data_IF_476889608820
#
_entry.id   IF_476889608820
#
_cell.length_a   1.000
_cell.length_b   1.000
_cell.length_c   1.000
_cell.angle_alpha   90.00
_cell.angle_beta   90.00
_cell.angle_gamma   90.00
#
_symmetry.space_group_name_H-M   'P 1'
#
loop_
_entity.id
_entity.type
_entity.pdbx_description
1 polymer ?
#
# COMPACT_ATOMS: atom_id res chain seq x y z
N UNK A 1 -4.61 -15.71 -11.36
CA UNK A 1 -3.33 -14.38 -10.65
C UNK A 1 -2.07 -15.43 -11.01
N UNK A 2 -2.09 -15.95 -9.41
CA UNK A 2 -0.63 -16.77 -8.98
C UNK A 2 -0.07 -17.44 -9.68
N UNK A 3 -0.59 -18.35 -10.65
CA UNK A 3 0.00 -19.75 -11.73
C UNK A 3 0.48 -18.82 -12.71
N UNK A 4 0.09 -17.78 -13.51
CA UNK A 4 0.12 -16.92 -14.04
C UNK A 4 1.85 -16.13 -13.87
N UNK A 5 1.66 -15.50 -12.55
CA UNK A 5 3.04 -14.21 -12.52
C UNK A 5 3.71 -15.40 -12.47
N UNK A 6 3.89 -17.36 -11.53
CA UNK A 6 5.29 -17.53 -11.09
C UNK A 6 5.67 -18.23 -12.74
N UNK A 7 4.70 -18.61 -13.93
CA UNK A 7 4.90 -19.00 -15.51
C UNK A 7 6.07 -18.24 -15.69
N UNK A 8 5.71 -16.59 -15.41
CA UNK A 8 7.06 -15.27 -15.68
C UNK A 8 7.85 -15.04 -15.02
N UNK A 9 7.80 -15.87 -14.00
CA UNK A 9 8.91 -15.59 -13.04
C UNK A 9 10.75 -15.05 -14.05
N UNK A 10 11.05 -15.49 -14.44
CA UNK A 10 12.21 -14.40 -15.29
C UNK A 10 11.84 -13.46 -15.88
N UNK A 11 10.59 -13.02 -16.41
CA UNK A 11 9.98 -11.55 -17.25
C UNK A 11 10.24 -10.76 -15.67
N UNK A 12 9.58 -11.10 -14.50
CA UNK A 12 9.72 -10.27 -13.23
C UNK A 12 10.61 -9.65 -13.06
N UNK A 13 11.83 -10.81 -12.71
CA UNK A 13 13.06 -10.57 -12.51
C UNK A 13 13.97 -9.50 -13.24
N UNK A 14 13.75 -9.63 -14.29
CA UNK A 14 13.96 -8.23 -15.32
C UNK A 14 13.81 -6.84 -14.57
N UNK A 15 12.19 -6.93 -14.41
CA UNK A 15 11.94 -5.62 -14.10
C UNK A 15 12.41 -4.64 -12.79
N UNK A 16 13.49 -5.90 -11.72
CA UNK A 16 14.09 -5.17 -10.87
C UNK A 16 15.61 -4.14 -11.39
N UNK A 17 15.66 -4.34 -12.62
CA UNK A 17 16.62 -3.47 -13.58
C UNK A 17 16.15 -2.40 -14.00
N UNK A 18 14.56 -2.19 -13.87
CA UNK A 18 14.06 -0.99 -14.75
C UNK A 18 13.79 0.16 -13.69
N UNK A 19 13.67 1.10 -14.15
CA UNK A 19 12.85 2.80 -13.19
C UNK A 19 11.65 2.55 -13.20
N UNK A 20 12.08 2.75 -11.19
CA UNK A 20 10.38 1.83 -10.76
C UNK A 20 9.30 2.39 -11.22
N UNK A 21 8.92 3.88 -11.75
CA UNK A 21 7.49 4.38 -12.71
C UNK A 21 7.23 2.69 -13.87
N UNK A 22 8.14 2.53 -14.69
CA UNK A 22 8.06 1.25 -15.83
C UNK A 22 7.84 0.07 -15.49
N UNK A 23 8.58 -0.10 -14.17
CA UNK A 23 8.19 -1.62 -13.44
C UNK A 23 7.06 -1.55 -12.57
N UNK A 24 6.27 -0.94 -12.23
CA UNK A 24 4.86 -0.42 -11.67
C UNK A 24 3.78 -0.81 -12.93
N UNK A 25 4.26 -0.53 -14.08
CA UNK A 25 3.24 -0.02 -15.27
C UNK A 25 3.27 -1.55 -15.44
N UNK A 26 4.53 -2.33 -16.03
CA UNK A 26 4.78 -3.77 -16.43
C UNK A 26 4.36 -4.74 -15.72
N UNK A 27 4.25 -4.38 -14.10
CA UNK A 27 3.46 -5.07 -13.21
C UNK A 27 1.87 -5.34 -13.21
N UNK A 28 1.49 -4.07 -13.95
CA UNK A 28 0.30 -4.02 -13.93
C UNK A 28 -0.97 -4.14 -15.21
N UNK A 29 0.26 -4.57 -15.69
CA UNK A 29 -0.44 -5.18 -17.21
C UNK A 29 -0.66 -7.16 -17.27
N UNK A 30 -0.60 -7.32 -15.93
CA UNK A 30 -0.98 -9.07 -15.73
C UNK A 30 -2.22 -9.10 -15.26
N UNK A 31 -3.40 -10.31 -15.74
CA UNK A 31 -4.31 -10.11 -15.36
C UNK A 31 -4.43 -10.65 -13.74
N UNK A 32 -5.11 -9.66 -13.03
CA UNK A 32 -5.24 -9.78 -11.70
C UNK A 32 -4.21 -8.65 -10.96
N UNK A 33 -3.60 -8.29 -11.07
CA UNK A 33 -2.54 -7.49 -10.39
C UNK A 33 -2.94 -5.86 -11.16
N UNK A 34 -3.25 -5.36 -9.74
CA UNK A 34 -3.90 -3.56 -9.88
C UNK A 34 -2.95 -2.94 -9.12
N UNK A 35 -3.11 -1.95 -9.12
CA UNK A 35 -1.99 -0.60 -8.85
C UNK A 35 -1.81 -0.35 -7.19
N UNK A 36 -2.34 -1.33 -6.57
CA UNK A 36 -2.14 -1.32 -5.21
C UNK A 36 -0.82 -3.08 -5.15
N UNK A 37 -1.45 -3.98 -5.70
CA UNK A 37 -0.18 -5.23 -5.97
C UNK A 37 0.75 -4.32 -6.37
N UNK A 38 1.25 -3.82 -7.31
CA UNK A 38 2.11 -3.93 -7.95
C UNK A 38 3.12 -2.42 -6.53
N UNK A 39 2.77 -1.89 -6.38
CA UNK A 39 2.97 -1.13 -5.67
C UNK A 39 3.38 -1.86 -4.14
N UNK A 40 2.76 -2.52 -3.88
CA UNK A 40 3.45 -3.46 -2.99
C UNK A 40 4.59 -4.50 -2.85
N UNK A 41 4.73 -5.20 -4.06
CA UNK A 41 5.52 -5.86 -5.34
C UNK A 41 7.04 -4.95 -5.16
N UNK A 42 7.02 -3.14 -5.67
CA UNK A 42 7.68 -2.40 -5.63
C UNK A 42 8.84 -2.18 -4.82
N UNK A 43 7.82 -1.75 -3.96
CA UNK A 43 8.40 -1.80 -2.35
C UNK A 43 9.41 -2.48 -1.45
N UNK A 44 8.74 -3.90 -1.48
CA UNK A 44 9.14 -5.12 -1.11
C UNK A 44 10.57 -5.96 -1.84
N UNK A 45 10.09 -6.07 -3.10
CA UNK A 45 11.13 -6.94 -4.34
C UNK A 45 11.48 -5.82 -4.83
N UNK A 46 11.38 -4.65 -5.31
CA UNK A 46 12.11 -3.72 -6.31
C UNK A 46 12.98 -2.82 -5.96
N UNK A 47 12.92 -2.12 -4.21
CA UNK A 47 13.18 -1.54 -3.60
C UNK A 47 12.69 0.08 -3.97
N UNK A 48 11.51 0.47 -4.27
CA UNK A 48 10.67 1.36 -5.24
C UNK A 48 10.42 2.59 -3.78
N UNK A 49 11.23 3.18 -3.34
CA UNK A 49 10.77 4.16 -2.65
C UNK A 49 9.97 5.33 -2.07
N UNK A 50 9.13 5.18 -3.29
CA UNK A 50 8.18 6.41 -3.95
C UNK A 50 6.90 5.53 -3.91
N UNK A 51 6.76 4.43 -4.05
CA UNK A 51 5.43 3.60 -4.78
C UNK A 51 4.64 3.77 -3.34
N UNK A 52 3.38 4.65 -3.47
CA UNK A 52 2.33 4.77 -2.53
C UNK A 52 1.31 3.29 -2.75
N UNK A 53 0.98 2.61 -1.80
CA UNK A 53 -0.12 1.91 -1.83
C UNK A 53 -1.39 2.28 -2.24
N UNK A 54 -1.88 3.41 -2.98
CA UNK A 54 -2.80 3.75 -2.94
C UNK A 54 -4.03 2.17 -3.55
N UNK A 55 -5.39 2.69 -2.60
CA UNK A 55 -6.21 1.47 -2.49
C UNK A 55 -6.18 0.56 -1.41
N UNK A 56 -4.88 0.82 -0.50
CA UNK A 56 -4.90 -0.30 0.59
C UNK A 56 -6.00 0.44 1.86
N UNK A 57 -6.75 -0.58 2.36
CA UNK A 57 -7.87 -0.34 3.21
C UNK A 57 -7.79 0.54 4.62
N UNK A 58 -6.65 0.42 5.18
CA UNK A 58 -5.76 1.07 6.26
C UNK A 58 -5.01 2.94 6.02
N UNK A 59 -4.46 2.63 4.83
CA UNK A 59 -3.76 3.19 4.43
C UNK A 59 -3.74 4.66 4.72
N UNK A 60 -4.43 5.45 3.90
CA UNK A 60 -5.18 6.52 3.71
C UNK A 60 -5.53 7.17 4.93
N UNK A 61 -6.47 6.16 5.97
CA UNK A 61 -6.73 6.85 6.73
C UNK A 61 -5.76 6.89 8.05
N UNK A 62 -4.57 5.69 8.40
CA UNK A 62 -3.84 5.59 8.89
C UNK A 62 -3.01 7.18 8.59
N UNK A 63 -2.31 7.96 7.81
CA UNK A 63 -1.86 9.19 7.20
C UNK A 63 -2.42 9.95 7.97
N UNK A 64 -3.97 9.82 7.39
CA UNK A 64 -4.74 11.09 7.95
C UNK A 64 -4.48 11.11 9.72
N UNK A 65 -4.88 10.24 10.00
CA UNK A 65 -4.72 10.55 11.65
C UNK A 65 -3.68 10.94 12.14
N UNK A 66 -2.41 10.65 11.49
CA UNK A 66 -1.01 10.54 12.09
C UNK A 66 -0.81 11.74 11.43
N UNK A 67 -0.61 12.56 10.84
CA UNK A 67 0.01 13.70 9.96
C UNK A 67 -1.83 14.95 10.43
N UNK A 68 -2.62 14.34 10.31
CA UNK A 68 -3.31 15.98 10.43
C UNK A 68 -4.56 15.65 11.38
N UNK A 69 -4.64 14.69 12.15
CA UNK A 69 -5.65 14.54 13.36
C UNK A 69 -7.33 13.78 12.73
N UNK A 70 -7.50 13.35 11.81
CA UNK A 70 -8.63 12.93 11.20
C UNK A 70 -8.65 12.29 9.84
N UNK A 71 -9.46 11.27 9.43
CA UNK A 71 -9.16 10.23 8.33
C UNK A 71 -9.10 11.06 7.01
N UNK A 72 -8.37 10.78 5.81
CA UNK A 72 -8.76 11.27 4.95
C UNK A 72 -8.61 10.00 3.91
N UNK A 73 -9.41 10.27 2.57
CA UNK A 73 -9.47 9.66 1.45
C UNK A 73 -8.23 9.38 0.69
N UNK A 74 -7.88 8.32 -0.10
CA UNK A 74 -6.69 8.35 -1.26
C UNK A 74 -5.96 9.27 -2.25
N UNK A 75 -7.18 10.10 -2.50
CA UNK A 75 -6.78 11.28 -3.20
C UNK A 75 -6.24 12.87 -2.71
N UNK A 76 -6.61 12.92 -1.11
CA UNK A 76 -6.56 13.52 -0.59
C UNK A 76 -4.94 12.93 0.26
N UNK A 77 -4.55 11.75 0.50
CA UNK A 77 -3.71 11.28 0.47
C UNK A 77 -2.26 11.83 -0.23
N UNK A 78 -2.81 10.94 -1.80
CA UNK A 78 -2.03 11.29 -2.77
C UNK A 78 -1.30 13.02 -2.68
N UNK A 79 -2.08 14.03 -2.63
CA UNK A 79 -1.98 15.46 -2.88
C UNK A 79 -0.87 15.80 -1.40
N UNK A 80 -1.63 15.17 -0.22
CA UNK A 80 -0.63 15.63 1.14
C UNK A 80 0.76 15.20 0.55
N UNK A 81 1.34 13.52 0.49
CA UNK A 81 2.11 13.15 0.46
C UNK A 81 3.32 13.49 -0.78
N UNK A 82 2.33 14.58 -1.86
CA UNK A 82 3.73 15.21 -2.88
C UNK A 82 4.77 15.62 -2.56
N UNK A 83 4.73 16.59 -1.39
CA UNK A 83 6.16 16.97 -0.88
C UNK A 83 7.35 15.60 -0.47
N UNK A 84 6.81 15.07 -0.26
CA UNK A 84 7.47 13.79 0.53
C UNK A 84 8.14 12.53 -1.01
N UNK A 85 8.05 13.08 -2.52
CA UNK A 85 8.92 12.35 -3.26
C UNK A 85 10.21 13.07 -3.60
N UNK A 86 11.15 11.69 -3.30
CA UNK A 86 10.75 10.57 -3.99
C UNK A 86 10.94 9.17 -2.96
N UNK A 87 9.95 9.75 -2.12
CA UNK A 87 10.07 8.86 -0.76
C UNK A 87 8.71 8.84 0.34
N UNK A 88 7.45 8.87 -0.34
CA UNK A 88 6.35 8.59 -0.42
C UNK A 88 6.54 7.68 0.88
N UNK A 89 6.66 5.93 0.34
CA UNK A 89 6.61 4.76 0.71
C UNK A 89 7.75 5.24 2.01
N UNK A 90 8.95 5.49 2.03
CA UNK A 90 10.10 5.66 3.19
C UNK A 90 9.48 6.41 4.26
N UNK A 91 8.17 7.61 3.95
CA UNK A 91 7.38 7.73 4.93
C UNK A 91 6.80 7.41 5.69
N UNK A 92 5.90 6.56 4.74
CA UNK A 92 5.14 5.29 5.94
C UNK A 92 5.65 4.64 6.16
N UNK A 93 6.69 3.88 5.71
CA UNK A 93 7.53 3.03 6.58
C UNK A 93 8.38 3.24 8.00
N UNK A 94 8.82 4.34 7.85
CA UNK A 94 9.19 5.10 9.12
C UNK A 94 8.11 5.21 10.01
N UNK A 95 7.12 6.09 9.57
CA UNK A 95 5.55 5.88 10.42
C UNK A 95 5.26 4.38 10.83
N UNK A 96 5.33 3.56 9.87
CA UNK A 96 5.00 2.50 10.77
C UNK A 96 6.41 1.89 11.79
N UNK A 97 7.15 1.64 11.67
CA UNK A 97 8.43 1.44 12.25
C UNK A 97 8.70 2.01 13.56
N UNK A 98 8.15 3.32 13.32
CA UNK A 98 8.81 4.38 14.41
C UNK A 98 7.45 4.05 15.52
N UNK A 99 6.65 3.30 15.50
CA UNK A 99 5.42 3.51 16.45
C UNK A 99 4.64 4.66 16.18
N UNK A 100 4.99 6.00 15.65
CA UNK A 100 4.40 7.27 15.69
C UNK A 100 2.90 6.91 14.42
N UNK A 101 2.75 5.73 14.20
CA UNK A 101 2.02 6.00 12.84
C UNK A 101 0.47 5.74 14.08
N UNK A 102 -0.46 6.56 14.39
CA UNK A 102 -1.86 6.48 15.37
C UNK A 102 -2.93 6.10 14.14
N UNK A 103 -3.74 5.61 15.03
CA UNK A 103 -5.27 5.36 14.13
C UNK A 103 -5.79 5.44 15.73
N UNK A 104 -7.51 5.73 16.06
CA UNK A 104 -8.04 5.87 17.28
C UNK A 104 -8.52 4.48 17.41
N UNK A 105 -8.40 3.97 18.71
CA UNK A 105 -8.95 2.80 18.71
C UNK A 105 -10.45 2.95 18.67
N UNK A 106 -10.88 1.83 17.81
CA UNK A 106 -12.44 1.71 17.41
C UNK A 106 -13.13 0.70 18.80
N UNK A 107 -14.18 1.63 19.38
CA UNK A 107 -14.91 1.29 20.49
C UNK A 107 -14.65 -0.74 20.57
N UNK A 108 -15.10 -0.66 21.84
CA UNK A 108 -14.99 -2.26 22.07
C UNK A 108 -16.47 -2.82 20.98
N UNK A 109 -15.16 -3.70 20.70
CA UNK A 109 -15.80 -4.85 19.75
C UNK A 109 -17.47 -5.62 20.36
N UNK A 110 -18.41 -5.67 19.68
CA UNK A 110 -19.92 -6.42 19.49
C UNK A 110 -19.43 -7.68 20.45
N UNK A 111 -19.62 -8.10 21.70
CA UNK A 111 -19.43 -9.40 22.35
C UNK A 111 -19.87 -10.41 21.50
N UNK A 112 -19.55 -11.54 21.82
CA UNK A 112 -19.56 -12.69 20.40
C UNK A 112 -21.33 -12.85 20.74
N UNK A 113 -22.08 -13.12 19.41
CA UNK A 113 -22.88 -13.41 19.57
C UNK A 113 -23.70 -14.78 19.05
N UNK A 114 -24.60 -15.02 20.18
CA UNK A 114 -25.25 -16.59 19.84
C UNK A 114 -25.85 -16.56 18.21
N UNK A 115 -24.86 -16.82 16.89
CA UNK A 115 -25.81 -17.07 15.74
C UNK A 115 -26.61 -17.76 15.39
N UNK A 116 -26.66 -18.94 16.74
CA UNK A 116 -27.54 -20.46 16.15
C UNK A 116 -28.71 -20.40 16.15
N UNK A 117 -29.47 -19.15 16.24
CA UNK A 117 -30.95 -18.98 16.73
C UNK A 117 -31.52 -17.78 16.05
N UNK A 118 -30.87 -17.77 14.52
CA UNK A 118 -31.28 -16.94 13.42
C UNK A 118 -31.73 -17.66 12.56
#
# INVERSE_FOLDING_TARGET
TIIGCAQRAESLERLAGRPPAEAREALTSLSGVGVWTAAEVAQRALGDSDALSVGDYHLSTMIGWTLLGHPIDDVQMVELMEPMRPHRYRVVRLLEVSRLAYLPRRGARLPVQRISGL
#
